data_IF_398537366712
#
_entry.id   IF_398537366712
#
_cell.length_a   1.000
_cell.length_b   1.000
_cell.length_c   1.000
_cell.angle_alpha   90.00
_cell.angle_beta   90.00
_cell.angle_gamma   90.00
#
_symmetry.space_group_name_H-M   'P 1'
#
loop_
_entity.id
_entity.type
_entity.pdbx_description
1 polymer ?
#
# COMPACT_ATOMS: atom_id res chain seq x y z
N UNK A 1 -22.17 39.77 -12.67
CA UNK A 1 -22.15 38.65 -11.87
C UNK A 1 -21.59 37.63 -12.70
N UNK A 2 -22.07 37.35 -14.39
CA UNK A 2 -21.70 36.74 -14.69
C UNK A 2 -20.07 36.32 -15.58
N UNK A 3 -19.77 37.48 -15.64
CA UNK A 3 -18.29 37.63 -16.29
C UNK A 3 -17.32 37.22 -15.13
N UNK A 4 -17.66 38.21 -13.63
CA UNK A 4 -16.77 37.55 -12.33
C UNK A 4 -16.86 36.36 -12.20
N UNK A 5 -17.99 35.17 -12.18
CA UNK A 5 -18.30 34.09 -12.35
C UNK A 5 -17.08 33.17 -13.26
N UNK A 6 -17.50 33.90 -14.43
CA UNK A 6 -15.95 33.05 -15.58
C UNK A 6 -15.41 33.19 -15.27
N UNK A 7 -14.69 33.95 -14.93
CA UNK A 7 -13.39 34.43 -14.08
C UNK A 7 -12.93 33.77 -13.25
N UNK A 8 -13.42 33.55 -12.48
CA UNK A 8 -13.60 32.73 -11.24
C UNK A 8 -13.55 31.35 -11.75
N UNK A 9 -14.17 30.61 -12.59
CA UNK A 9 -14.00 29.10 -13.29
C UNK A 9 -13.01 29.21 -14.32
N UNK A 10 -12.38 30.39 -14.99
CA UNK A 10 -11.41 30.17 -15.51
C UNK A 10 -10.31 30.03 -14.87
N UNK A 11 -10.19 30.98 -13.71
CA UNK A 11 -9.09 30.62 -12.71
C UNK A 11 -9.43 29.12 -11.97
N UNK A 12 -10.24 28.94 -11.66
CA UNK A 12 -10.24 27.42 -11.11
C UNK A 12 -9.33 26.22 -12.15
N UNK A 13 -10.37 26.61 -13.22
CA UNK A 13 -9.66 25.32 -14.14
C UNK A 13 -8.40 25.55 -14.51
N UNK A 14 -7.43 26.74 -14.70
CA UNK A 14 -6.26 27.35 -15.01
C UNK A 14 -5.42 27.00 -13.91
N UNK A 15 -5.86 26.32 -12.83
CA UNK A 15 -4.99 26.02 -11.25
C UNK A 15 -5.32 24.45 -11.62
N UNK A 16 -6.09 23.94 -12.16
CA UNK A 16 -5.99 22.11 -12.00
C UNK A 16 -5.14 21.40 -12.08
N UNK A 17 -4.23 21.97 -13.11
CA UNK A 17 -3.05 21.09 -13.30
C UNK A 17 -1.80 21.35 -12.20
N UNK A 18 -1.52 22.54 -11.88
CA UNK A 18 -0.75 22.49 -10.65
C UNK A 18 -1.27 21.88 -9.12
N UNK A 19 -2.92 21.85 -9.06
CA UNK A 19 -2.78 20.71 -8.15
C UNK A 19 -2.68 19.43 -8.29
N UNK A 20 -2.95 18.65 -9.43
CA UNK A 20 -2.89 17.76 -9.79
C UNK A 20 -1.31 16.95 -9.25
N UNK A 21 -0.52 18.04 -9.94
CA UNK A 21 1.13 17.79 -9.96
C UNK A 21 1.83 17.73 -8.17
N UNK A 22 0.86 18.86 -7.58
CA UNK A 22 1.01 18.42 -6.01
C UNK A 22 0.53 17.50 -5.17
N UNK A 23 -0.60 16.86 -6.01
CA UNK A 23 -0.85 15.59 -5.19
C UNK A 23 -0.10 14.82 -5.87
N UNK A 24 0.29 14.48 -7.13
CA UNK A 24 1.28 13.40 -7.27
C UNK A 24 2.53 13.70 -6.55
N UNK A 25 3.57 14.58 -6.30
CA UNK A 25 4.30 15.04 -5.39
C UNK A 25 4.46 14.97 -4.11
N UNK A 26 2.91 14.87 -3.26
CA UNK A 26 2.52 14.51 -2.35
C UNK A 26 2.32 13.22 -1.74
N UNK A 27 2.79 12.80 -2.49
CA UNK A 27 1.53 11.38 -2.46
C UNK A 27 2.01 10.33 -1.53
N UNK A 28 1.45 9.39 -0.44
CA UNK A 28 2.10 9.25 0.76
C UNK A 28 3.49 7.77 0.12
N UNK A 29 2.72 7.35 -0.96
CA UNK A 29 4.30 6.20 -1.32
C UNK A 29 5.32 6.51 -1.95
N UNK A 30 4.93 7.80 -1.98
CA UNK A 30 6.62 8.92 -2.79
C UNK A 30 7.45 8.20 -1.34
N UNK A 31 8.82 7.59 -2.08
CA UNK A 31 10.00 7.67 -1.05
C UNK A 31 11.16 7.90 -1.53
N UNK A 32 12.25 7.96 -1.54
CA UNK A 32 13.72 9.05 -1.80
C UNK A 32 13.57 8.73 -3.36
N UNK A 33 13.92 6.65 -3.59
CA UNK A 33 13.90 6.59 -4.96
C UNK A 33 13.26 6.82 -5.96
N UNK A 34 11.51 7.19 -5.46
CA UNK A 34 10.57 8.22 -6.74
C UNK A 34 11.51 9.38 -6.78
N UNK A 35 11.96 10.02 -6.35
CA UNK A 35 12.30 11.84 -6.13
C UNK A 35 13.36 11.56 -6.98
N UNK A 36 14.55 10.37 -6.46
CA UNK A 36 15.74 10.62 -7.21
C UNK A 36 15.60 9.94 -8.89
N UNK A 37 14.59 9.27 -9.54
CA UNK A 37 13.82 9.14 -10.65
C UNK A 37 13.38 10.15 -10.84
N UNK A 38 12.47 11.07 -10.39
CA UNK A 38 12.03 12.40 -11.35
C UNK A 38 13.29 13.65 -11.11
N UNK A 39 13.92 13.53 -10.44
CA UNK A 39 15.40 14.37 -10.20
C UNK A 39 16.24 14.17 -11.90
N UNK A 40 16.31 12.62 -11.57
CA UNK A 40 16.89 12.21 -13.16
C UNK A 40 16.16 12.52 -14.60
N UNK A 41 14.90 12.45 -14.87
CA UNK A 41 14.13 12.36 -15.32
C UNK A 41 13.95 14.09 -16.09
N UNK A 42 13.98 15.07 -14.80
CA UNK A 42 13.55 16.16 -15.22
C UNK A 42 14.68 16.91 -15.05
N UNK A 43 16.14 16.55 -14.69
CA UNK A 43 17.24 17.29 -14.34
C UNK A 43 16.79 18.81 -13.18
N UNK A 44 15.61 18.37 -12.35
CA UNK A 44 15.06 19.43 -11.37
C UNK A 44 15.32 19.01 -9.44
N UNK A 45 16.30 19.10 -8.83
CA UNK A 45 16.36 18.62 -8.09
C UNK A 45 14.83 19.22 -6.98
N UNK A 46 14.22 17.94 -6.86
CA UNK A 46 12.99 18.02 -6.22
C UNK A 46 13.24 17.74 -4.48
N UNK A 47 12.97 18.39 -3.61
CA UNK A 47 13.32 17.76 -1.86
C UNK A 47 11.61 18.16 -1.44
N UNK A 48 11.41 17.72 -0.60
CA UNK A 48 9.88 17.79 0.21
C UNK A 48 10.64 18.50 1.22
N UNK A 49 11.65 19.11 1.51
CA UNK A 49 12.12 19.89 2.01
C UNK A 49 12.59 21.43 1.85
N UNK A 50 12.75 21.96 2.77
CA UNK A 50 12.68 23.73 2.23
C UNK A 50 14.36 23.40 2.06
N UNK A 51 14.69 24.43 0.79
CA UNK A 51 13.79 25.48 0.29
C UNK A 51 12.89 25.58 -1.11
N UNK A 52 12.89 24.07 -1.22
CA UNK A 52 12.07 23.50 -2.87
C UNK A 52 10.37 24.07 -2.19
N UNK A 53 9.76 25.34 -2.93
CA UNK A 53 8.63 25.74 -3.09
C UNK A 53 8.08 25.75 -4.65
N UNK A 54 6.19 25.86 -4.39
CA UNK A 54 5.73 25.50 -6.32
C UNK A 54 6.13 26.58 -6.87
N UNK A 55 6.71 27.97 -6.68
CA UNK A 55 6.91 29.05 -7.23
C UNK A 55 8.40 28.58 -7.90
N UNK A 56 9.45 28.27 -7.08
CA UNK A 56 10.97 27.82 -7.71
C UNK A 56 10.29 26.21 -8.71
N UNK A 57 9.85 25.92 -8.43
CA UNK A 57 9.18 24.73 -9.50
C UNK A 57 8.87 25.12 -10.67
N UNK A 58 7.58 25.90 -10.72
CA UNK A 58 6.92 26.42 -11.86
C UNK A 58 8.33 27.43 -12.99
N UNK A 59 8.95 27.98 -11.78
CA UNK A 59 10.33 29.01 -12.39
C UNK A 59 11.04 28.16 -13.23
N UNK A 60 11.34 26.29 -13.33
CA UNK A 60 12.08 25.31 -13.96
C UNK A 60 11.22 24.81 -14.96
N UNK A 61 10.01 25.24 -14.87
CA UNK A 61 9.13 24.55 -15.79
C UNK A 61 8.83 22.77 -15.73
N UNK A 62 8.85 22.64 -14.11
CA UNK A 62 8.32 21.55 -13.76
C UNK A 62 6.58 20.77 -14.67
N UNK A 63 5.91 21.70 -15.12
CA UNK A 63 4.74 21.84 -15.88
C UNK A 63 5.40 20.36 -16.90
N UNK A 64 6.30 20.71 -17.79
CA UNK A 64 6.20 20.39 -19.06
C UNK A 64 6.60 18.72 -18.66
N UNK A 65 6.79 18.39 -16.89
CA UNK A 65 7.12 16.80 -16.48
C UNK A 65 6.14 16.29 -16.40
N UNK A 66 4.65 17.07 -15.93
CA UNK A 66 3.73 16.58 -15.28
C UNK A 66 3.26 15.07 -15.70
N UNK A 67 3.80 14.90 -16.77
CA UNK A 67 2.59 13.39 -16.93
C UNK A 67 3.77 12.13 -16.36
N UNK A 68 4.74 12.39 -16.58
CA UNK A 68 5.66 11.39 -16.02
C UNK A 68 6.42 11.68 -14.39
N UNK A 69 5.66 12.85 -13.90
CA UNK A 69 5.57 12.83 -12.67
C UNK A 69 4.38 11.93 -11.86
N UNK A 70 3.32 11.96 -12.93
CA UNK A 70 2.24 11.39 -12.49
C UNK A 70 2.48 9.80 -12.85
N UNK A 71 3.14 8.88 -13.47
CA UNK A 71 3.30 8.17 -13.89
C UNK A 71 4.35 6.93 -12.47
N UNK A 72 5.54 8.02 -12.58
CA UNK A 72 6.22 7.79 -11.25
C UNK A 72 4.93 7.96 -10.11
N UNK A 73 4.43 8.91 -9.41
CA UNK A 73 3.37 8.61 -8.21
C UNK A 73 2.25 7.47 -8.49
N UNK A 74 1.78 7.36 -9.51
CA UNK A 74 1.03 6.26 -9.65
C UNK A 74 1.81 5.09 -9.83
N UNK A 75 3.15 4.53 -9.89
CA UNK A 75 3.76 3.15 -9.38
C UNK A 75 4.31 3.51 -8.11
N UNK A 76 4.42 4.49 -7.32
CA UNK A 76 4.77 4.84 -6.14
C UNK A 76 3.54 4.31 -4.87
N UNK A 77 2.54 4.76 -5.71
CA UNK A 77 0.86 4.38 -4.79
C UNK A 77 0.68 3.10 -5.23
N UNK A 78 1.02 2.43 -5.94
CA UNK A 78 0.66 0.69 -6.15
C UNK A 78 1.59 -0.14 -5.13
N UNK A 79 3.07 0.46 -4.91
CA UNK A 79 3.90 0.01 -3.80
C UNK A 79 3.53 0.44 -2.71
N UNK A 80 3.09 1.21 -2.41
CA UNK A 80 2.11 1.57 -1.14
C UNK A 80 1.10 0.64 -0.39
N UNK A 81 0.16 0.33 -1.63
CA UNK A 81 -0.73 -0.37 -1.66
C UNK A 81 -0.42 -1.50 -1.33
N UNK A 82 0.70 -2.15 -1.71
CA UNK A 82 0.96 -3.84 -1.40
C UNK A 82 1.63 -3.23 -0.05
N UNK A 83 2.55 -3.13 0.83
CA UNK A 83 3.42 -2.67 1.49
C UNK A 83 2.23 -2.30 2.96
N UNK A 84 1.41 -1.60 2.58
CA UNK A 84 0.09 -1.54 3.27
C UNK A 84 -1.27 -2.35 3.72
N UNK A 85 -1.08 -3.29 2.55
CA UNK A 85 -1.63 -4.49 2.81
C UNK A 85 -1.24 -5.59 3.69
N UNK A 86 0.03 -5.79 2.92
CA UNK A 86 0.76 -6.81 4.13
C UNK A 86 0.76 -6.35 5.24
N UNK A 87 1.40 -5.39 5.57
CA UNK A 87 1.47 -4.32 7.10
C UNK A 87 -0.06 -4.76 7.76
N UNK A 88 -1.24 -4.36 7.06
CA UNK A 88 -2.56 -4.55 7.32
C UNK A 88 -2.84 -5.93 8.13
N UNK A 89 -2.35 -7.35 7.39
CA UNK A 89 -2.36 -8.63 7.34
C UNK A 89 -1.87 -8.28 8.49
N UNK A 90 -0.66 -8.37 8.54
CA UNK A 90 0.15 -9.07 10.06
C UNK A 90 -0.13 -8.24 11.22
N UNK A 91 -0.99 -7.22 11.06
CA UNK A 91 -1.37 -6.64 12.26
C UNK A 91 -2.21 -7.39 12.89
N UNK A 92 -3.43 -7.74 11.94
CA UNK A 92 -4.60 -8.60 12.26
C UNK A 92 -4.54 -9.97 12.38
N UNK A 93 -2.72 -10.31 12.62
CA UNK A 93 -2.67 -11.72 13.36
C UNK A 93 -1.91 -11.44 14.08
N UNK A 94 -1.21 -10.02 14.63
CA UNK A 94 -1.25 -10.03 16.37
C UNK A 94 -1.95 -10.23 17.14
N UNK A 95 -3.74 -10.25 17.05
CA UNK A 95 -4.68 -10.09 17.79
C UNK A 95 -5.42 -11.37 17.94
N UNK A 96 -4.82 -12.39 16.87
CA UNK A 96 -5.35 -13.71 16.95
C UNK A 96 -5.67 -14.94 17.97
N UNK A 97 -5.83 -15.11 18.69
CA UNK A 97 -6.15 -15.47 19.84
C UNK A 97 -6.67 -17.31 19.86
N UNK A 98 -6.14 -18.02 19.86
CA UNK A 98 -6.82 -19.47 20.05
C UNK A 98 -7.30 -20.23 21.26
N UNK A 99 -8.37 -20.55 21.15
CA UNK A 99 -8.93 -21.05 22.71
C UNK A 99 -8.82 -22.43 22.63
N UNK A 100 -8.27 -22.97 23.99
CA UNK A 100 -8.38 -23.72 24.49
C UNK A 100 -10.01 -24.82 25.48
N UNK A 101 -10.25 -25.71 24.61
CA UNK A 101 -11.88 -25.98 25.70
C UNK A 101 -11.59 -27.78 25.99
N UNK A 102 -12.06 -28.07 27.19
CA UNK A 102 -12.07 -29.30 27.59
C UNK A 102 -12.90 -29.78 26.79
N UNK A 103 -12.11 -30.95 26.67
CA UNK A 103 -13.09 -32.37 25.35
C UNK A 103 -13.41 -33.36 26.71
N UNK A 104 -14.72 -33.29 26.70
CA UNK A 104 -15.22 -34.20 27.44
C UNK A 104 -15.04 -34.65 28.70
N UNK A 105 -15.31 -36.03 29.47
CA UNK A 105 -14.74 -36.21 30.52
C UNK A 105 -13.20 -37.02 30.11
N UNK A 106 -12.31 -36.86 29.24
CA UNK A 106 -10.98 -37.59 28.71
C UNK A 106 -10.10 -36.75 29.60
N UNK A 107 -10.10 -35.45 30.18
CA UNK A 107 -9.02 -34.49 31.10
C UNK A 107 -7.88 -34.08 29.66
N UNK A 108 -8.31 -33.68 28.11
CA UNK A 108 -7.50 -33.49 27.22
C UNK A 108 -8.36 -31.74 27.01
N UNK A 109 -8.06 -31.35 26.96
CA UNK A 109 -7.96 -30.33 25.94
C UNK A 109 -7.90 -30.35 24.36
N UNK A 110 -8.93 -29.71 23.52
CA UNK A 110 -8.66 -29.30 21.69
C UNK A 110 -9.05 -27.76 21.69
N UNK A 111 -8.03 -27.61 20.74
CA UNK A 111 -8.44 -26.22 20.10
C UNK A 111 -9.82 -25.96 19.69
N UNK A 112 -10.56 -24.61 19.86
CA UNK A 112 -11.46 -24.48 19.10
C UNK A 112 -11.19 -23.56 18.77
N UNK A 113 -10.87 -23.60 17.26
CA UNK A 113 -10.81 -22.24 15.96
C UNK A 113 -11.83 -22.10 15.30
N UNK A 114 -11.72 -20.83 15.55
CA UNK A 114 -13.34 -19.78 15.38
C UNK A 114 -13.16 -19.92 13.51
N UNK A 115 -14.79 -19.72 13.08
CA UNK A 115 -14.74 -20.12 11.23
C UNK A 115 -13.81 -18.14 10.99
N UNK A 116 -14.19 -17.74 11.86
CA UNK A 116 -14.29 -16.13 11.24
C UNK A 116 -12.41 -16.52 10.86
N UNK A 117 -11.51 -16.91 11.95
CA UNK A 117 -9.93 -17.26 11.97
C UNK A 117 -9.70 -17.86 10.52
N UNK A 118 -10.55 -18.95 10.21
CA UNK A 118 -10.25 -19.66 9.01
C UNK A 118 -10.74 -18.87 7.57
N UNK A 119 -11.46 -18.18 7.32
CA UNK A 119 -12.21 -17.05 6.26
C UNK A 119 -10.91 -16.33 6.45
N UNK A 120 -10.74 -15.56 7.25
CA UNK A 120 -9.39 -14.51 7.34
C UNK A 120 -8.40 -15.05 6.85
N UNK A 121 -7.72 -16.55 7.43
CA UNK A 121 -6.45 -17.16 7.19
C UNK A 121 -6.71 -17.25 5.17
N UNK A 122 -7.77 -17.73 5.11
CA UNK A 122 -7.42 -18.08 3.50
C UNK A 122 -8.25 -16.32 2.54
N UNK A 123 -8.58 -15.47 3.09
CA UNK A 123 -8.74 -14.30 2.25
C UNK A 123 -7.12 -13.59 2.32
N UNK A 124 -6.38 -13.97 3.38
CA UNK A 124 -4.82 -13.94 3.51
C UNK A 124 -4.15 -14.28 3.20
N UNK A 125 -4.36 -15.34 2.44
CA UNK A 125 -3.68 -16.19 1.64
C UNK A 125 -3.69 -15.87 0.19
N UNK A 126 -5.10 -15.56 -0.39
CA UNK A 126 -5.34 -14.99 -1.51
C UNK A 126 -4.67 -13.94 -1.84
N UNK A 127 -5.24 -12.68 -0.84
CA UNK A 127 -4.53 -11.33 -1.06
C UNK A 127 -3.12 -11.41 -1.64
N UNK A 128 -2.27 -12.39 -0.20
CA UNK A 128 -1.17 -12.86 -0.35
C UNK A 128 -0.12 -12.89 -1.99
N UNK A 129 -0.80 -14.00 -2.55
CA UNK A 129 -0.93 -14.50 -3.80
C UNK A 129 -0.86 -13.61 -4.95
N UNK A 130 -2.37 -12.44 -4.80
CA UNK A 130 -2.28 -11.22 -5.48
C UNK A 130 -1.71 -10.18 -5.29
N UNK A 131 -1.19 -10.33 -4.97
CA UNK A 131 0.19 -9.00 -4.60
C UNK A 131 1.46 -9.43 -5.19
N UNK A 132 1.72 -10.99 -4.82
CA UNK A 132 3.14 -11.59 -5.12
C UNK A 132 3.30 -12.47 -6.39
N UNK A 133 2.29 -12.35 -7.46
CA UNK A 133 2.01 -12.04 -8.96
C UNK A 133 1.85 -10.74 -9.40
N UNK A 134 1.78 -9.91 -8.60
CA UNK A 134 1.96 -8.30 -9.07
C UNK A 134 2.86 -7.76 -9.68
N UNK A 135 2.76 -6.85 -10.66
CA UNK A 135 4.19 -6.48 -11.38
C UNK A 135 5.14 -5.46 -10.35
N UNK A 136 4.62 -4.79 -9.67
CA UNK A 136 5.22 -4.01 -8.24
C UNK A 136 5.66 -4.77 -7.21
N UNK A 137 5.78 -6.28 -7.21
CA UNK A 137 5.93 -6.80 -5.70
C UNK A 137 7.65 -6.45 -5.82
N UNK A 138 8.59 -6.29 -6.41
CA UNK A 138 9.93 -6.11 -6.69
C UNK A 138 10.20 -5.59 -4.90
N UNK A 139 10.30 -4.28 -4.41
CA UNK A 139 10.16 -3.97 -3.38
C UNK A 139 9.90 -4.40 -2.10
N UNK A 140 9.10 -5.71 -2.39
CA UNK A 140 8.17 -6.20 -1.13
C UNK A 140 8.57 -7.87 -1.82
N UNK A 141 9.46 -8.17 -2.05
CA UNK A 141 9.10 -10.02 -3.08
C UNK A 141 9.94 -10.34 -1.53
N UNK A 142 10.70 -10.56 -0.76
CA UNK A 142 11.33 -11.19 0.19
C UNK A 142 10.02 -11.01 1.60
N UNK A 143 9.62 -9.98 1.49
CA UNK A 143 8.30 -9.60 2.77
C UNK A 143 7.01 -10.40 2.46
N UNK A 144 6.57 -10.03 0.83
CA UNK A 144 5.68 -11.29 0.26
C UNK A 144 6.01 -12.71 0.45
N UNK A 145 6.93 -13.06 0.27
CA UNK A 145 7.78 -15.10 0.49
C UNK A 145 7.38 -14.85 1.88
N UNK A 146 8.26 -14.61 2.58
CA UNK A 146 8.03 -14.59 4.25
C UNK A 146 6.76 -15.02 4.71
N UNK A 147 5.79 -14.13 4.47
CA UNK A 147 4.05 -13.44 4.95
C UNK A 147 3.78 -14.82 4.16
N UNK A 148 4.03 -15.23 3.30
CA UNK A 148 3.16 -16.62 2.46
C UNK A 148 3.15 -17.64 3.21
N UNK A 149 5.15 -17.93 3.24
CA UNK A 149 5.04 -19.12 3.79
C UNK A 149 4.56 -19.19 5.78
N UNK A 150 4.67 -18.56 6.02
CA UNK A 150 3.88 -18.03 7.20
C UNK A 150 2.47 -18.52 7.41
N UNK A 151 1.67 -17.93 6.32
CA UNK A 151 0.19 -18.09 6.30
C UNK A 151 0.14 -19.60 6.14
N UNK A 152 0.98 -20.21 4.87
CA UNK A 152 0.42 -21.37 4.29
C UNK A 152 1.38 -22.49 5.93
N UNK A 153 1.97 -22.16 6.35
CA UNK A 153 2.64 -22.97 7.69
C UNK A 153 1.24 -23.02 8.78
N UNK A 154 0.47 -21.54 9.39
CA UNK A 154 -0.39 -21.78 10.03
C UNK A 154 -1.67 -22.54 9.34
N UNK A 155 -1.97 -22.57 8.24
CA UNK A 155 -3.06 -23.21 7.16
C UNK A 155 -2.77 -24.97 7.59
N UNK A 156 -1.53 -25.30 7.49
CA UNK A 156 -1.00 -26.86 7.57
C UNK A 156 -1.39 -27.31 9.04
N UNK A 157 -0.45 -25.91 9.72
CA UNK A 157 -0.80 -26.85 11.77
C UNK A 157 -2.24 -26.56 11.57
N UNK A 158 -3.62 -25.87 11.54
CA UNK A 158 -4.65 -26.12 12.06
C UNK A 158 -4.97 -26.74 11.03
N UNK A 159 -4.93 -27.40 9.66
CA UNK A 159 -5.53 -28.57 9.56
C UNK A 159 -5.41 -29.76 10.08
N UNK A 160 -3.84 -30.47 10.37
CA UNK A 160 -3.46 -31.30 10.72
C UNK A 160 -4.08 -31.39 12.48
N UNK A 161 -4.07 -29.96 13.43
CA UNK A 161 -4.87 -30.14 14.12
C UNK A 161 -6.32 -30.36 14.27
N UNK A 162 -7.03 -30.12 13.61
CA UNK A 162 -8.57 -30.39 13.36
C UNK A 162 -8.71 -31.81 12.86
N UNK A 163 -7.86 -32.65 11.92
CA UNK A 163 -7.55 -33.70 11.67
C UNK A 163 -7.60 -34.64 13.12
N UNK A 164 -6.53 -34.34 14.22
CA UNK A 164 -6.03 -35.52 14.94
C UNK A 164 -6.59 -35.62 15.98
N UNK A 165 -7.91 -34.14 16.28
CA UNK A 165 -8.28 -34.39 17.66
C UNK A 165 -9.80 -34.97 17.85
#
# INVERSE_FOLDING_TARGET
>A
LEIIASDIYSKIESSKPYIDLIKSLKNPGMAPKHFDEINSLTGIRISLSAPTNLKGLLALDIMSFKDSIAEVADRASQEYAIGSTLNKMMNEWEFIELHMIPYKDTGTSIIKVQDEVLIMLDEHIMNTQQIGYGPHRATFEESINQWEEKLKLIQLVLLQWIKVQ
#
